data_IF_848690710883
#
_entry.id   IF_848690710883
#
_cell.length_a   1.000
_cell.length_b   1.000
_cell.length_c   1.000
_cell.angle_alpha   90.00
_cell.angle_beta   90.00
_cell.angle_gamma   90.00
#
_symmetry.space_group_name_H-M   'P 1'
#
loop_
_entity.id
_entity.type
_entity.pdbx_description
1 polymer ?
#
# COMPACT_ATOMS: atom_id res chain seq x y z
N UNK A 1 -12.64 -12.28 -7.44
CA UNK A 1 -11.37 -13.32 -7.65
C UNK A 1 -12.03 -14.10 -6.21
N UNK A 2 -12.20 -15.79 -6.15
CA UNK A 2 -12.20 -16.09 -5.40
C UNK A 2 -11.13 -17.09 -4.52
N UNK A 3 -10.65 -17.33 -3.64
CA UNK A 3 -9.89 -18.47 -3.10
C UNK A 3 -10.62 -20.08 -2.18
N UNK A 4 -10.15 -20.79 -2.62
CA UNK A 4 -11.27 -22.30 -2.08
C UNK A 4 -9.61 -23.20 -1.97
N UNK A 5 -9.57 -23.82 -1.40
CA UNK A 5 -8.48 -25.01 -1.55
C UNK A 5 -6.83 -24.77 -1.97
N UNK A 6 -6.31 -23.40 -1.64
CA UNK A 6 -5.34 -23.10 -2.09
C UNK A 6 -5.33 -23.13 -3.44
N UNK A 7 -6.53 -22.78 -4.43
CA UNK A 7 -6.62 -22.50 -5.87
C UNK A 7 -7.47 -20.78 -5.79
N UNK A 8 -6.75 -20.69 -6.84
CA UNK A 8 -7.31 -19.08 -6.66
C UNK A 8 -7.97 -18.58 -7.78
N UNK A 9 -9.38 -18.17 -8.09
CA UNK A 9 -9.88 -18.15 -9.38
C UNK A 9 -9.80 -16.76 -9.83
N UNK A 10 -9.67 -16.26 -10.92
CA UNK A 10 -9.56 -14.86 -11.48
C UNK A 10 -10.18 -14.97 -12.54
N UNK A 11 -11.13 -13.81 -12.20
CA UNK A 11 -12.57 -13.98 -13.15
C UNK A 11 -12.20 -12.82 -13.78
N UNK A 12 -12.01 -12.73 -15.41
CA UNK A 12 -12.24 -11.52 -16.38
C UNK A 12 -13.65 -11.65 -16.22
N UNK A 13 -14.06 -9.93 -16.16
CA UNK A 13 -15.45 -9.79 -16.17
C UNK A 13 -16.09 -9.27 -17.95
N UNK A 14 -14.93 -8.91 -18.60
CA UNK A 14 -15.17 -8.46 -19.83
C UNK A 14 -15.20 -10.31 -21.15
N UNK A 15 -14.25 -10.94 -20.33
CA UNK A 15 -14.51 -12.44 -20.89
C UNK A 15 -15.06 -13.12 -19.66
N UNK A 16 -16.27 -13.14 -19.61
CA UNK A 16 -17.54 -13.85 -18.74
C UNK A 16 -17.13 -15.49 -18.12
N UNK A 17 -16.38 -15.72 -19.17
CA UNK A 17 -16.12 -17.49 -19.41
C UNK A 17 -14.52 -17.73 -18.41
N UNK A 18 -13.92 -16.96 -18.70
CA UNK A 18 -11.94 -17.53 -18.17
C UNK A 18 -12.41 -17.16 -16.51
N UNK A 19 -12.21 -18.40 -16.01
CA UNK A 19 -11.66 -18.78 -14.38
C UNK A 19 -10.43 -19.26 -14.70
N UNK A 20 -9.49 -18.58 -14.48
CA UNK A 20 -8.14 -19.15 -14.11
C UNK A 20 -8.09 -19.77 -12.90
N UNK A 21 -7.65 -20.85 -12.63
CA UNK A 21 -7.07 -21.61 -11.33
C UNK A 21 -5.52 -21.36 -11.61
N UNK A 22 -5.57 -20.84 -10.37
CA UNK A 22 -3.56 -20.94 -9.72
C UNK A 22 -3.23 -21.21 -8.29
N UNK A 23 -2.32 -22.29 -8.21
CA UNK A 23 -1.88 -22.62 -7.60
C UNK A 23 -0.60 -22.02 -7.12
N UNK A 24 -0.51 -21.85 -5.44
CA UNK A 24 1.38 -21.34 -4.91
C UNK A 24 1.77 -22.17 -5.07
N UNK A 25 1.90 -23.91 -5.74
CA UNK A 25 3.13 -24.25 -5.76
C UNK A 25 3.19 -25.06 -4.55
N UNK A 26 3.22 -25.04 -3.24
CA UNK A 26 3.59 -25.95 -2.28
C UNK A 26 2.43 -26.60 -1.81
N UNK A 27 3.08 -27.98 -0.86
CA UNK A 27 1.73 -28.69 -0.19
C UNK A 27 0.78 -28.18 0.46
N UNK A 28 -0.79 -28.34 0.29
CA UNK A 28 -1.56 -28.10 0.77
C UNK A 28 -1.56 -27.92 1.88
N UNK A 29 -0.98 -28.37 3.02
CA UNK A 29 -0.60 -28.27 4.66
C UNK A 29 0.44 -27.28 5.11
N UNK A 30 0.97 -26.81 4.06
CA UNK A 30 1.76 -25.53 5.16
C UNK A 30 1.85 -23.99 4.72
N UNK A 31 0.89 -23.60 4.07
CA UNK A 31 1.05 -22.65 4.14
C UNK A 31 -0.45 -21.89 4.17
N UNK A 32 -1.03 -21.30 4.94
CA UNK A 32 -2.31 -20.24 5.10
C UNK A 32 -2.62 -19.18 4.49
N UNK A 33 -3.09 -19.00 3.72
CA UNK A 33 -3.08 -17.59 2.95
C UNK A 33 -3.96 -16.62 4.16
N UNK A 34 -3.16 -15.01 3.93
CA UNK A 34 -3.86 -14.33 5.01
C UNK A 34 -4.67 -13.01 4.23
N UNK A 35 -3.85 -12.46 3.21
CA UNK A 35 -4.16 -11.45 2.45
C UNK A 35 -4.21 -11.35 1.31
N UNK A 36 -4.61 -10.66 -0.14
CA UNK A 36 -4.28 -10.60 -1.56
C UNK A 36 -4.29 -9.31 -1.42
N UNK A 37 -3.75 -8.60 -2.47
CA UNK A 37 -3.66 -7.18 -3.01
C UNK A 37 -3.54 -7.19 -4.25
N UNK A 38 -4.17 -6.89 -4.88
CA UNK A 38 -4.49 -6.94 -6.60
C UNK A 38 -4.39 -4.60 -6.90
N UNK A 39 -2.99 -4.65 -7.68
CA UNK A 39 -3.07 -3.41 -7.85
C UNK A 39 -4.37 -2.79 -9.14
N UNK A 40 -3.98 -1.00 -9.23
CA UNK A 40 -5.49 -0.82 -9.78
C UNK A 40 -5.38 -1.32 -11.08
N UNK A 41 -4.44 -1.42 -11.85
CA UNK A 41 -4.72 -1.84 -13.24
C UNK A 41 -5.28 -3.30 -13.49
N UNK A 42 -4.85 -4.32 -12.30
CA UNK A 42 -4.95 -5.55 -12.58
C UNK A 42 -4.29 -6.64 -12.33
N UNK A 43 -3.13 -6.28 -13.23
CA UNK A 43 -1.71 -7.06 -13.33
C UNK A 43 -0.76 -7.65 -12.54
N UNK A 44 -1.06 -7.22 -11.61
CA UNK A 44 -0.20 -7.05 -10.23
C UNK A 44 -0.84 -7.91 -9.13
N UNK A 45 -0.76 -9.55 -8.72
CA UNK A 45 -1.06 -9.59 -7.16
C UNK A 45 -0.19 -10.14 -6.39
N UNK A 46 -0.32 -9.65 -5.32
CA UNK A 46 0.34 -9.72 -4.34
C UNK A 46 -0.15 -10.39 -3.32
N UNK A 47 0.46 -11.96 -2.92
CA UNK A 47 -0.11 -12.91 -1.78
C UNK A 47 0.55 -12.83 -0.66
N UNK A 48 -0.27 -13.17 0.62
CA UNK A 48 0.76 -12.86 1.31
C UNK A 48 0.53 -14.20 2.71
N UNK A 49 1.10 -15.01 3.25
CA UNK A 49 0.57 -15.85 3.90
C UNK A 49 0.74 -15.48 5.78
N UNK A 50 0.12 -16.05 6.56
CA UNK A 50 0.41 -16.10 8.00
C UNK A 50 1.37 -16.74 8.55
N UNK A 51 2.36 -17.41 7.71
CA UNK A 51 3.81 -17.54 8.02
C UNK A 51 4.75 -16.74 7.64
N UNK A 52 4.25 -15.74 6.71
CA UNK A 52 4.77 -14.52 5.98
C UNK A 52 6.00 -15.02 5.12
N UNK A 53 5.56 -15.74 4.43
CA UNK A 53 6.12 -16.12 2.97
C UNK A 53 4.88 -15.23 2.31
N UNK A 54 5.60 -14.69 1.10
CA UNK A 54 5.04 -13.61 0.32
C UNK A 54 4.86 -14.40 -1.15
N UNK A 55 4.10 -13.79 -2.29
CA UNK A 55 4.11 -14.56 -3.47
C UNK A 55 3.41 -13.47 -4.23
N UNK A 56 4.15 -13.14 -5.79
CA UNK A 56 3.86 -12.47 -6.89
C UNK A 56 3.53 -13.18 -7.86
N UNK A 57 1.81 -12.96 -8.70
CA UNK A 57 1.58 -13.39 -9.70
C UNK A 57 1.36 -12.05 -10.42
N UNK A 58 2.06 -12.24 -11.78
CA UNK A 58 1.76 -11.07 -12.61
C UNK A 58 0.62 -11.26 -13.88
N UNK A 59 0.04 -11.06 -14.50
CA UNK A 59 -0.97 -11.20 -15.66
C UNK A 59 -0.14 -11.75 -16.70
N UNK A 60 -0.80 -13.09 -17.30
CA UNK A 60 -0.76 -13.79 -18.05
C UNK A 60 0.50 -15.19 -17.33
N UNK A 61 0.68 -15.09 -15.94
CA UNK A 61 1.52 -15.82 -15.40
C UNK A 61 0.32 -17.09 -15.10
N UNK A 62 0.58 -18.53 -15.36
CA UNK A 62 0.16 -19.67 -14.52
C UNK A 62 0.25 -20.25 -12.93
N UNK A 63 1.66 -19.31 -12.61
CA UNK A 63 1.90 -20.11 -10.99
C UNK A 63 2.29 -18.92 -10.61
N UNK A 64 2.43 -18.40 -9.00
CA UNK A 64 2.73 -16.96 -8.39
C UNK A 64 3.96 -17.44 -8.32
N UNK A 65 5.08 -16.88 -8.39
CA UNK A 65 6.15 -16.97 -7.79
C UNK A 65 7.01 -16.37 -6.58
N UNK A 66 7.12 -17.39 -5.55
CA UNK A 66 7.83 -16.96 -4.23
C UNK A 66 8.53 -15.72 -3.97
N UNK A 67 8.46 -14.37 -3.26
CA UNK A 67 9.11 -13.67 -3.42
C UNK A 67 10.22 -13.70 -2.16
N UNK A 68 11.39 -14.07 -2.68
CA UNK A 68 12.45 -14.67 -1.53
C UNK A 68 12.84 -13.51 -0.54
N UNK A 69 13.07 -11.80 -0.85
CA UNK A 69 13.44 -10.95 0.03
C UNK A 69 12.15 -10.40 0.94
N UNK A 70 10.92 -11.00 0.15
CA UNK A 70 9.77 -10.44 1.46
C UNK A 70 9.52 -11.56 2.18
N UNK A 71 9.81 -11.78 3.31
CA UNK A 71 9.95 -12.18 4.90
C UNK A 71 8.81 -11.70 5.71
N UNK A 72 7.63 -11.63 5.95
CA UNK A 72 6.78 -10.36 6.47
C UNK A 72 5.25 -10.96 6.10
N UNK A 73 4.45 -10.41 7.60
CA UNK A 73 3.46 -10.52 7.31
C UNK A 73 3.02 -9.20 6.82
N UNK A 74 2.04 -9.29 5.40
CA UNK A 74 1.81 -7.84 4.76
C UNK A 74 0.23 -7.52 4.89
N UNK A 75 -0.16 -6.20 5.76
CA UNK A 75 -1.17 -5.95 6.19
C UNK A 75 -2.03 -5.16 5.32
N UNK A 76 -0.80 -4.12 4.76
CA UNK A 76 -1.72 -3.19 3.93
C UNK A 76 -0.83 -2.71 2.86
N UNK A 77 -1.07 -2.14 1.28
CA UNK A 77 -0.58 -1.95 0.90
C UNK A 77 -0.76 -0.53 -0.29
N UNK A 78 0.37 0.32 -0.52
CA UNK A 78 -0.19 1.62 -1.03
C UNK A 78 0.42 2.03 -2.61
N UNK A 79 -0.32 1.32 -3.45
CA UNK A 79 -0.12 0.96 -4.42
C UNK A 79 0.67 2.44 -5.49
N UNK A 80 1.08 2.44 -6.00
CA UNK A 80 1.22 3.72 -7.41
C UNK A 80 0.05 4.25 -8.14
N UNK A 81 -0.92 4.49 -8.07
CA UNK A 81 -2.19 4.71 -8.47
C UNK A 81 -1.73 5.29 -9.72
N UNK A 82 -1.54 6.92 -9.34
CA UNK A 82 -0.76 7.34 -10.57
C UNK A 82 -0.09 7.18 -12.10
N UNK A 83 0.94 5.90 -11.59
CA UNK A 83 1.71 5.30 -12.63
C UNK A 83 0.66 4.06 -12.82
N UNK A 84 -0.03 3.26 -11.86
CA UNK A 84 -0.86 1.56 -12.46
C UNK A 84 -2.07 1.66 -12.69
N UNK A 85 -2.71 3.51 -12.60
CA UNK A 85 -4.07 3.36 -13.19
C UNK A 85 -4.62 3.71 -14.27
N UNK A 86 -5.27 3.14 -15.26
CA UNK A 86 -5.47 3.29 -16.68
C UNK A 86 -6.17 4.58 -16.93
N UNK A 87 -6.76 5.11 -15.69
CA UNK A 87 -7.43 6.68 -16.18
C UNK A 87 -6.31 7.33 -15.42
N UNK A 88 -5.03 7.53 -15.23
CA UNK A 88 -4.12 8.43 -14.34
C UNK A 88 -4.17 9.62 -15.49
N UNK A 89 -4.16 9.09 -16.64
CA UNK A 89 -3.63 10.58 -17.93
C UNK A 89 -2.20 10.46 -17.63
N UNK A 90 -1.64 10.18 -17.08
CA UNK A 90 0.00 9.86 -16.93
C UNK A 90 0.25 8.79 -17.87
N UNK A 91 0.40 8.94 -19.21
CA UNK A 91 1.31 7.51 -19.73
C UNK A 91 2.55 7.10 -19.16
N UNK A 92 2.05 6.01 -17.97
CA UNK A 92 3.29 5.72 -17.82
C UNK A 92 4.03 4.94 -18.73
N UNK A 93 5.07 4.96 -19.26
CA UNK A 93 5.73 3.48 -19.81
C UNK A 93 5.49 2.61 -18.99
N UNK A 94 4.20 1.53 -18.98
CA UNK A 94 3.31 0.79 -18.27
C UNK A 94 4.88 -0.58 -18.10
N UNK A 95 5.93 0.29 -17.81
CA UNK A 95 7.18 -1.32 -17.28
C UNK A 95 6.18 -1.90 -16.88
N UNK A 96 6.54 -3.80 -17.17
CA UNK A 96 5.93 -4.38 -16.32
C UNK A 96 6.25 -4.40 -15.32
N UNK A 97 6.71 -3.47 -14.43
CA UNK A 97 6.60 -3.44 -12.85
C UNK A 97 6.00 -2.82 -12.08
N UNK A 98 5.60 -3.21 -10.72
CA UNK A 98 4.38 -2.71 -9.84
C UNK A 98 5.09 -1.02 -9.48
N UNK A 99 5.80 -0.35 -9.89
CA UNK A 99 6.31 0.46 -9.50
C UNK A 99 6.80 0.46 -7.80
N UNK A 100 7.71 2.02 -7.58
CA UNK A 100 7.62 1.98 -6.27
C UNK A 100 6.39 2.08 -5.32
N UNK A 101 6.14 0.95 -4.25
CA UNK A 101 4.68 1.16 -3.32
C UNK A 101 5.39 0.82 -1.93
N UNK A 102 4.47 0.38 -1.34
CA UNK A 102 4.60 0.98 0.46
C UNK A 102 3.79 0.15 0.62
N UNK A 103 4.52 -0.83 2.12
CA UNK A 103 4.30 -1.82 2.04
C UNK A 103 4.32 -1.57 4.01
N UNK A 104 3.04 -2.29 4.59
CA UNK A 104 2.69 -2.11 6.09
C UNK A 104 2.41 -3.47 6.64
N UNK A 105 3.19 -4.04 7.68
CA UNK A 105 3.76 -4.84 8.18
C UNK A 105 2.91 -5.07 9.43
N UNK A 106 2.53 -5.74 10.38
CA UNK A 106 2.46 -6.63 11.33
C UNK A 106 2.89 -5.62 12.42
N UNK A 107 4.64 -5.38 12.19
CA UNK A 107 4.93 -5.39 13.48
C UNK A 107 4.60 -3.47 13.22
N UNK A 108 4.09 -2.73 12.48
CA UNK A 108 4.34 -1.56 12.34
C UNK A 108 6.13 -1.08 11.59
N UNK A 109 6.22 -2.15 10.84
CA UNK A 109 7.57 -1.50 10.07
C UNK A 109 6.88 -1.27 8.64
N UNK A 110 7.29 0.02 8.21
CA UNK A 110 6.77 0.52 6.77
C UNK A 110 8.56 0.33 5.37
N UNK A 111 7.48 -0.43 4.56
CA UNK A 111 8.62 -0.78 3.37
C UNK A 111 8.56 -0.16 2.33
N UNK A 112 9.47 -0.16 1.63
CA UNK A 112 9.60 0.66 0.30
C UNK A 112 9.60 -0.37 -0.40
N UNK A 113 9.00 -0.91 -1.58
CA UNK A 113 9.59 -2.35 -2.33
C UNK A 113 9.15 -1.69 -3.85
N UNK A 114 9.71 -2.48 -5.10
CA UNK A 114 9.58 -2.66 -6.15
C UNK A 114 9.47 -3.72 -6.73
N UNK A 115 8.61 -4.01 -7.31
CA UNK A 115 8.68 -5.78 -7.93
C UNK A 115 8.89 -5.72 -9.34
N UNK A 116 9.39 -6.33 -10.43
CA UNK A 116 8.91 -6.28 -11.53
C UNK A 116 9.02 -7.66 -12.20
N UNK A 117 8.24 -8.42 -13.05
CA UNK A 117 8.31 -9.83 -13.56
C UNK A 117 9.85 -9.63 -14.44
N UNK A 118 10.46 -10.83 -13.65
CA UNK A 118 11.70 -10.93 -13.86
C UNK A 118 11.48 -11.84 -15.51
N UNK A 119 11.73 -11.13 -16.43
CA UNK A 119 11.67 -12.38 -17.78
C UNK A 119 12.74 -13.20 -17.37
N UNK A 120 14.01 -13.75 -17.21
CA UNK A 120 14.69 -14.34 -17.01
C UNK A 120 14.49 -14.96 -15.96
N UNK A 121 14.77 -16.83 -15.86
CA UNK A 121 13.83 -17.31 -14.65
C UNK A 121 15.08 -17.32 -13.71
N UNK A 122 16.05 -17.09 -13.46
CA UNK A 122 17.07 -17.15 -12.62
C UNK A 122 17.04 -15.70 -11.81
N UNK A 123 16.48 -14.29 -12.44
CA UNK A 123 16.20 -13.28 -11.54
C UNK A 123 14.95 -12.93 -10.57
N UNK A 124 15.42 -12.81 -9.21
CA UNK A 124 14.56 -12.32 -8.65
C UNK A 124 13.65 -11.29 -8.98
N UNK A 125 12.11 -11.64 -8.59
CA UNK A 125 10.94 -10.69 -9.39
C UNK A 125 11.21 -9.55 -8.10
N UNK A 126 11.68 -9.61 -6.62
CA UNK A 126 11.67 -8.49 -5.43
C UNK A 126 12.81 -8.18 -5.95
N UNK A 127 12.70 -6.79 -7.08
CA UNK A 127 14.20 -5.99 -7.74
C UNK A 127 14.54 -5.19 -6.14
N UNK A 128 14.15 -4.57 -5.32
CA UNK A 128 14.50 -4.41 -4.43
C UNK A 128 13.18 -4.46 -2.71
N UNK A 129 13.98 -4.04 -1.50
CA UNK A 129 12.68 -4.14 -0.79
C UNK A 129 13.41 -3.48 0.32
N UNK A 130 12.84 -2.82 1.41
CA UNK A 130 13.37 -1.32 1.67
C UNK A 130 12.72 -1.03 2.89
N UNK A 131 13.03 -1.65 4.78
CA UNK A 131 12.03 -0.74 5.74
C UNK A 131 12.85 0.92 5.95
N UNK A 132 11.48 1.23 5.71
CA UNK A 132 11.88 2.97 5.59
C UNK A 132 11.66 3.84 7.12
N UNK A 133 10.50 2.87 7.84
CA UNK A 133 10.39 3.52 8.79
C UNK A 133 9.67 2.54 9.76
N UNK A 134 9.39 2.57 11.28
CA UNK A 134 8.51 2.09 12.29
C UNK A 134 7.57 2.36 12.81
N UNK A 135 6.49 2.79 12.90
CA UNK A 135 5.57 2.95 13.80
C UNK A 135 6.24 2.89 15.47
N UNK A 136 6.00 4.58 15.97
CA UNK A 136 6.17 4.00 17.62
C UNK A 136 6.00 2.92 18.20
N UNK A 137 4.33 2.95 18.33
CA UNK A 137 3.29 1.80 18.94
C UNK A 137 3.59 0.51 17.95
N UNK A 138 4.53 0.18 17.05
CA UNK A 138 4.91 -1.20 16.66
C UNK A 138 3.26 -1.77 16.30
N UNK A 139 2.06 -0.91 16.14
CA UNK A 139 1.26 -1.33 16.09
C UNK A 139 1.04 -2.24 14.01
N UNK A 140 0.18 -3.10 14.01
CA UNK A 140 -0.18 -3.87 12.77
C UNK A 140 -0.55 -2.81 11.84
N UNK A 141 0.36 -2.73 10.63
CA UNK A 141 -0.95 -1.56 9.69
C UNK A 141 -1.70 -1.73 8.99
N UNK A 142 -2.73 -1.19 9.82
CA UNK A 142 -4.34 -1.62 9.05
C UNK A 142 -4.54 -1.61 7.63
N UNK A 143 -3.86 -0.04 7.43
CA UNK A 143 -4.28 0.74 5.88
C UNK A 143 -2.72 1.92 5.68
N UNK A 144 -2.63 2.31 4.52
CA UNK A 144 -1.83 2.81 3.97
C UNK A 144 -2.06 3.28 2.52
N UNK A 145 -1.66 4.40 2.44
CA UNK A 145 -2.29 5.11 1.19
C UNK A 145 -1.20 6.25 1.22
N UNK A 146 -0.63 6.98 -0.60
CA UNK A 146 0.21 8.26 -0.60
C UNK A 146 -0.29 8.50 -2.12
N UNK A 147 -0.33 10.04 -1.82
CA UNK A 147 -0.72 11.00 -2.28
C UNK A 147 0.28 11.67 -2.47
N UNK A 148 0.32 12.28 -4.34
CA UNK A 148 1.23 13.45 -4.64
C UNK A 148 0.57 14.57 -4.57
N UNK A 149 1.13 16.08 -3.84
CA UNK A 149 0.85 17.30 -3.70
C UNK A 149 -0.17 17.76 -5.62
N UNK A 150 -0.71 17.62 -5.64
CA UNK A 150 -1.12 18.89 -7.11
C UNK A 150 -0.93 19.92 -7.16
N UNK A 151 -0.63 20.88 -6.45
CA UNK A 151 0.28 22.07 -6.36
C UNK A 151 1.95 22.01 -6.57
N UNK A 152 2.39 20.79 -6.04
CA UNK A 152 3.64 20.53 -6.03
C UNK A 152 3.64 19.04 -5.68
N UNK A 153 4.01 18.43 -7.14
CA UNK A 153 4.18 17.11 -7.88
C UNK A 153 5.60 16.47 -6.96
N UNK A 154 6.48 17.53 -5.96
CA UNK A 154 7.96 16.95 -5.82
C UNK A 154 7.67 16.99 -4.29
N UNK A 155 6.75 16.65 -4.08
CA UNK A 155 6.24 16.19 -2.76
C UNK A 155 4.74 15.04 -2.64
N UNK A 156 5.15 14.50 -1.39
CA UNK A 156 3.94 13.27 -1.03
C UNK A 156 3.09 13.63 0.32
N UNK A 157 2.19 13.18 -0.01
CA UNK A 157 1.70 12.67 1.56
C UNK A 157 0.72 11.47 1.71
N UNK A 158 2.02 10.77 3.06
CA UNK A 158 1.41 9.63 3.32
C UNK A 158 0.67 9.69 4.20
N UNK A 159 -0.54 8.70 4.08
CA UNK A 159 -1.02 8.12 5.76
C UNK A 159 -1.44 7.11 5.90
N UNK A 160 -1.44 6.48 7.09
CA UNK A 160 -0.99 4.96 7.69
C UNK A 160 -1.88 5.05 8.42
N UNK A 161 -2.39 3.98 8.97
CA UNK A 161 -4.03 3.92 9.86
C UNK A 161 -3.32 2.56 10.35
N UNK A 162 -4.09 2.37 11.81
CA UNK A 162 -3.55 0.84 13.22
C UNK A 162 -4.83 1.16 13.48
N UNK A 163 -4.92 0.24 14.45
CA UNK A 163 -5.81 -0.35 15.32
C UNK A 163 -6.45 1.15 16.07
N UNK A 164 -5.56 2.07 16.49
CA UNK A 164 -5.69 3.14 17.44
C UNK A 164 -5.35 4.60 17.12
N UNK A 165 -4.48 4.97 15.58
CA UNK A 165 -4.34 6.10 15.65
C UNK A 165 -4.23 5.99 13.30
N UNK A 166 -4.33 7.48 13.63
CA UNK A 166 -3.68 7.97 12.20
C UNK A 166 -2.41 8.21 12.00
N UNK A 167 -1.12 7.89 11.21
CA UNK A 167 -0.13 8.94 10.93
C UNK A 167 0.00 9.60 9.77
N UNK A 168 0.35 10.77 9.87
CA UNK A 168 0.89 11.66 8.15
C UNK A 168 1.75 11.86 8.33
N UNK A 169 2.57 11.43 7.43
CA UNK A 169 3.73 12.08 6.95
C UNK A 169 3.48 12.80 5.66
N UNK A 170 3.93 13.91 5.18
CA UNK A 170 3.89 15.45 4.38
C UNK A 170 5.36 15.29 4.35
N UNK A 171 6.43 15.75 3.12
CA UNK A 171 7.29 16.28 2.72
C UNK A 171 8.02 15.76 1.39
N UNK A 172 9.14 15.83 1.03
CA UNK A 172 9.42 16.01 -0.56
C UNK A 172 10.09 14.81 -0.67
N UNK A 173 10.02 13.75 -1.68
CA UNK A 173 10.26 12.77 -2.01
C UNK A 173 11.37 12.57 -3.11
N UNK A 174 12.43 11.93 -3.22
CA UNK A 174 13.30 11.10 -3.94
C UNK A 174 13.57 10.70 -5.23
N UNK A 175 14.67 10.65 -6.25
CA UNK A 175 14.96 10.50 -7.27
C UNK A 175 14.20 10.50 -8.24
N UNK A 176 14.91 10.69 -9.27
CA UNK A 176 14.16 10.64 -10.84
C UNK A 176 13.12 9.44 -10.50
N UNK A 177 12.17 9.03 -10.83
CA UNK A 177 11.60 8.29 -10.82
C UNK A 177 11.22 7.24 -11.74
N UNK A 178 12.73 7.23 -12.63
CA UNK A 178 13.04 7.05 -13.85
C UNK A 178 13.78 5.86 -13.99
N UNK A 179 14.85 6.32 -13.12
CA UNK A 179 16.11 5.38 -12.81
C UNK A 179 15.70 4.04 -11.65
N UNK A 180 16.07 2.82 -12.54
CA UNK A 180 15.49 1.70 -12.24
C UNK A 180 16.58 1.38 -10.64
N UNK A 181 15.67 1.48 -10.00
CA UNK A 181 16.17 1.46 -8.31
C UNK A 181 16.45 2.67 -7.72
N UNK A 182 15.69 4.15 -8.16
CA UNK A 182 15.48 5.11 -7.14
C UNK A 182 14.66 5.28 -6.14
N UNK A 183 15.27 5.16 -4.70
CA UNK A 183 14.15 5.24 -3.70
C UNK A 183 13.63 6.37 -3.43
N UNK A 184 12.54 6.70 -3.42
CA UNK A 184 11.48 7.32 -3.60
C UNK A 184 11.19 8.18 -2.57
N UNK A 185 10.65 6.75 -1.38
CA UNK A 185 10.08 7.33 -0.22
C UNK A 185 11.24 7.52 0.75
N UNK A 186 12.38 7.13 0.81
CA UNK A 186 13.62 7.18 1.89
C UNK A 186 14.05 8.22 2.49
N UNK A 187 13.57 9.25 1.48
CA UNK A 187 14.34 11.01 1.94
C UNK A 187 13.16 11.43 3.05
N UNK A 188 11.87 10.87 2.37
CA UNK A 188 10.55 11.59 2.99
C UNK A 188 10.46 11.09 4.45
N UNK A 189 10.73 9.75 4.86
CA UNK A 189 10.72 8.95 6.33
C UNK A 189 11.88 9.24 7.05
N UNK A 190 13.10 9.53 6.41
CA UNK A 190 14.63 9.88 7.22
C UNK A 190 14.47 11.36 7.43
N UNK A 191 13.60 12.27 7.48
CA UNK A 191 13.17 13.24 8.34
C UNK A 191 12.59 13.02 9.43
N UNK A 192 11.62 12.43 9.00
CA UNK A 192 10.69 12.04 10.79
C UNK A 192 11.80 11.21 11.51
N UNK A 193 12.69 10.41 11.26
CA UNK A 193 13.41 9.05 12.33
C UNK A 193 14.45 10.65 12.59
N UNK A 194 14.75 12.32 12.66
CA UNK A 194 15.81 12.81 12.55
C UNK A 194 14.65 13.84 13.29
N UNK A 195 14.37 14.40 13.14
CA UNK A 195 14.33 16.10 13.36
C UNK A 195 12.49 16.47 13.52
N UNK A 196 11.24 15.58 13.40
CA UNK A 196 10.14 15.42 14.02
C UNK A 196 9.46 14.72 13.85
N UNK A 197 8.65 14.33 15.00
CA UNK A 197 7.38 13.53 15.20
C UNK A 197 6.64 13.19 13.94
N UNK A 198 6.00 12.13 13.73
CA UNK A 198 4.89 12.08 12.77
C UNK A 198 3.59 12.88 12.91
N UNK A 199 2.73 13.70 12.47
CA UNK A 199 1.65 13.86 13.06
C UNK A 199 0.64 12.97 13.36
N UNK A 200 0.25 12.93 14.62
CA UNK A 200 -0.65 11.35 15.14
C UNK A 200 -1.95 12.02 15.54
N UNK A 201 -3.31 11.67 14.80
CA UNK A 201 -4.61 11.40 15.26
C UNK A 201 -4.85 10.49 16.03
N UNK A 202 -5.33 10.19 17.10
CA UNK A 202 -5.97 8.94 17.95
C UNK A 202 -7.57 9.23 17.59
N UNK A 203 -8.00 7.72 17.12
CA UNK A 203 -9.08 7.35 16.84
C UNK A 203 -9.69 7.11 17.79
N UNK A 204 -10.49 7.89 18.43
CA UNK A 204 -11.85 7.55 19.05
C UNK A 204 -12.69 7.14 18.93
N UNK A 205 -13.11 6.04 19.41
CA UNK A 205 -14.16 4.34 19.29
C UNK A 205 -15.46 5.02 18.60
N UNK A 206 -15.60 6.61 18.32
CA UNK A 206 -17.09 7.02 17.89
C UNK A 206 -17.03 7.63 16.58
N UNK A 207 -15.81 7.20 15.75
CA UNK A 207 -15.84 7.41 14.38
C UNK A 207 -16.58 6.79 13.60
N UNK A 208 -17.88 7.00 13.47
CA UNK A 208 -18.50 6.58 12.66
C UNK A 208 -18.45 7.04 11.44
N UNK A 209 -17.59 6.68 10.54
CA UNK A 209 -16.82 7.50 8.93
C UNK A 209 -18.31 7.53 8.32
N UNK A 210 -19.32 8.28 8.14
CA UNK A 210 -19.71 8.67 7.07
C UNK A 210 -19.44 8.44 5.49
N UNK A 211 -20.57 6.78 5.18
CA UNK A 211 -20.11 6.90 3.93
C UNK A 211 -19.65 8.04 2.27
N UNK A 212 -19.71 9.15 2.84
CA UNK A 212 -19.66 10.12 2.21
C UNK A 212 -18.45 11.12 2.64
N UNK A 213 -17.65 10.60 3.21
CA UNK A 213 -15.89 11.66 3.27
C UNK A 213 -15.17 10.91 2.03
N UNK A 214 -15.93 11.62 0.78
CA UNK A 214 -15.26 11.87 -0.40
C UNK A 214 -14.65 13.15 0.40
N UNK A 215 -13.04 13.06 0.09
CA UNK A 215 -12.35 14.06 0.17
C UNK A 215 -12.03 14.98 -0.65
N UNK A 216 -13.13 16.17 -0.94
CA UNK A 216 -13.17 17.07 -1.94
C UNK A 216 -12.22 18.29 -1.13
N UNK A 217 -11.01 18.36 -2.19
CA UNK A 217 -10.46 19.53 -2.04
C UNK A 217 -10.73 20.82 -3.27
N UNK A 218 -11.28 21.86 -2.24
CA UNK A 218 -11.32 23.09 -2.88
C UNK A 218 -10.72 23.88 -2.26
N UNK A 219 -10.16 25.02 -3.27
CA UNK A 219 -9.14 25.79 -3.24
C UNK A 219 -8.97 26.86 -2.32
N UNK A 220 -8.00 26.92 -1.59
CA UNK A 220 -7.09 28.29 -1.39
C UNK A 220 -7.81 29.40 0.13
N UNK A 221 -9.49 28.65 0.54
CA UNK A 221 -9.75 29.83 1.72
C UNK A 221 -9.77 28.84 3.05
N UNK A 222 -9.11 29.38 3.84
CA UNK A 222 -9.45 28.48 5.66
C UNK A 222 -11.13 29.20 6.21
N UNK A 223 -11.86 28.79 6.22
CA UNK A 223 -12.99 29.23 7.28
C UNK A 223 -13.44 27.92 8.11
N UNK A 224 -13.21 28.33 9.35
CA UNK A 224 -14.03 27.15 10.84
C UNK A 224 -15.24 27.09 9.92
N UNK A 225 -16.00 25.99 9.76
CA UNK A 225 -17.06 25.08 9.75
C UNK A 225 -17.47 25.52 11.33
N UNK A 226 -17.99 26.23 12.26
CA UNK A 226 -18.83 26.55 13.52
C UNK A 226 -19.46 25.46 13.41
N UNK A 227 -19.20 24.25 14.20
CA UNK A 227 -20.24 23.70 14.73
C UNK A 227 -20.16 24.15 16.26
N UNK A 228 -21.48 24.68 16.13
CA UNK A 228 -22.16 24.46 17.14
C UNK A 228 -22.56 23.66 18.01
N UNK A 229 -21.48 23.05 18.59
CA UNK A 229 -21.72 22.06 19.87
C UNK A 229 -22.22 22.81 21.04
N UNK A 230 -23.47 23.77 21.38
CA UNK A 230 -23.52 23.80 22.36
C UNK A 230 -23.81 22.24 23.28
N UNK A 231 -23.31 21.87 24.15
CA UNK A 231 -23.51 21.14 25.53
C UNK A 231 -22.30 20.40 25.77
N UNK A 232 -22.22 20.57 26.99
CA UNK A 232 -20.93 19.35 27.95
C UNK A 232 -19.71 19.55 28.46
N UNK A 233 -19.14 20.67 28.75
CA UNK A 233 -18.25 20.80 29.77
C UNK A 233 -19.05 20.43 31.02
N UNK A 234 -18.80 19.34 31.95
CA UNK A 234 -18.53 19.58 33.53
C UNK A 234 -17.10 19.32 33.59
N UNK A 235 -16.80 20.88 34.00
CA UNK A 235 -15.34 20.75 34.82
C UNK A 235 -15.32 20.21 35.84
N UNK A 236 -15.11 19.04 36.91
CA UNK A 236 -14.23 19.67 37.96
C UNK A 236 -12.83 19.47 38.45
N UNK A 237 -12.53 19.86 39.47
CA UNK A 237 -11.63 20.65 39.92
C UNK A 237 -10.28 20.13 39.32
#
# INVERSE_FOLDING_TARGET
>A
MCFNSNSLHRIDMAMQDYIGELSLGKKPQEATVHKMFLDPSGKHLLITTMQGDNYYLYEGWKKAKQLGRLKMIIEAVAWNDEKLSPYSGVSSQSGSSTQEMLLGGRNGTIYEVLISPAEEFFKSPDRYVQAVYTLPDKQSVSGIKFEKLKDDPSRVVVVIATASRLYQFAGPIGGKADTDGSRVFESLFASYNKDAPASEFVILSTISIPTDMLFRIHGTVWEPATLNVTGLFSRTW
#
